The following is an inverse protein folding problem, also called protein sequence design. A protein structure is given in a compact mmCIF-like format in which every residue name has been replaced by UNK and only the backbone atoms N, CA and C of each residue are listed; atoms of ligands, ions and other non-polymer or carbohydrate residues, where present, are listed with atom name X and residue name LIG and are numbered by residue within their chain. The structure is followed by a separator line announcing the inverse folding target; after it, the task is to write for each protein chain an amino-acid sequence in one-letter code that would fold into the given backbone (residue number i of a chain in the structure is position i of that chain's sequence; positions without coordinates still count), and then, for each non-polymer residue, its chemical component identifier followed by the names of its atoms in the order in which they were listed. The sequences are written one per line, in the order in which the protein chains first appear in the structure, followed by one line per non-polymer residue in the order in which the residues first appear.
data_IF_857492798627
#
_entry.id   IF_857492798627
#
_cell.length_a   1.000
_cell.length_b   1.000
_cell.length_c   1.000
_cell.angle_alpha   90.00
_cell.angle_beta   90.00
_cell.angle_gamma   90.00
#
_symmetry.space_group_name_H-M   'P 1'
#
loop_
_entity.id
_entity.type
_entity.pdbx_description
1 polymer ?
#
# COMPACT_ATOMS: atom_id res chain seq x y z
N UNK A 1 19.35 -53.40 33.70
CA UNK A 1 19.82 -53.41 32.06
C UNK A 1 19.01 -51.94 31.88
N UNK A 2 19.72 -50.97 30.93
CA UNK A 2 19.00 -49.83 30.60
C UNK A 2 18.03 -49.22 30.49
N UNK A 3 17.68 -48.21 30.43
CA UNK A 3 17.59 -46.74 30.36
C UNK A 3 16.34 -46.44 29.37
N UNK A 4 15.33 -45.43 29.48
CA UNK A 4 15.57 -44.47 29.67
C UNK A 4 14.32 -43.30 29.08
N UNK A 5 13.20 -42.39 29.52
CA UNK A 5 12.66 -41.87 28.68
C UNK A 5 12.45 -41.34 27.85
N UNK A 6 10.82 -41.21 27.71
CA UNK A 6 10.28 -40.52 26.92
C UNK A 6 8.64 -39.86 27.53
N UNK A 7 8.69 -39.08 28.13
CA UNK A 7 8.33 -37.33 28.54
C UNK A 7 7.36 -37.27 27.15
N UNK A 8 5.87 -37.00 27.86
CA UNK A 8 5.39 -35.56 28.51
C UNK A 8 5.31 -34.63 27.53
N UNK A 9 3.95 -34.83 26.49
CA UNK A 9 3.95 -33.74 25.64
C UNK A 9 2.49 -33.55 25.09
N UNK A 10 1.42 -33.74 26.12
CA UNK A 10 0.18 -33.33 25.74
C UNK A 10 -0.64 -31.93 26.77
N UNK A 11 0.02 -31.04 26.51
CA UNK A 11 0.02 -29.86 26.97
C UNK A 11 0.18 -28.43 26.15
N UNK A 12 -1.14 -28.20 25.93
CA UNK A 12 -1.41 -26.84 25.30
C UNK A 12 -2.38 -27.00 24.33
N UNK A 13 -3.40 -27.24 24.60
CA UNK A 13 -4.52 -25.72 24.28
C UNK A 13 -4.01 -25.40 23.44
N UNK A 14 -4.97 -25.91 22.07
CA UNK A 14 -5.72 -25.24 20.67
C UNK A 14 -6.52 -23.92 21.30
N UNK A 15 -5.76 -22.88 21.86
CA UNK A 15 -6.29 -21.66 21.76
C UNK A 15 -6.09 -21.19 20.21
N UNK A 16 -7.80 -20.93 19.92
CA UNK A 16 -7.99 -20.61 18.52
C UNK A 16 -7.72 -19.41 18.54
N UNK A 17 -6.67 -18.77 18.78
CA UNK A 17 -6.10 -17.53 17.83
C UNK A 17 -6.83 -17.44 16.92
N UNK A 18 -7.93 -17.46 16.53
CA UNK A 18 -8.66 -16.97 14.71
C UNK A 18 -7.60 -15.43 14.87
N UNK A 19 -6.55 -15.68 14.11
CA UNK A 19 -6.09 -14.62 13.06
C UNK A 19 -7.02 -14.49 12.37
N UNK A 20 -7.63 -13.78 12.24
CA UNK A 20 -8.10 -12.94 11.67
C UNK A 20 -7.73 -12.05 10.85
N UNK A 21 -6.63 -13.24 9.61
CA UNK A 21 -5.13 -12.17 8.93
C UNK A 21 -6.15 -10.97 8.16
N UNK A 22 -5.20 -9.54 8.89
CA UNK A 22 -5.67 -8.27 8.18
C UNK A 22 -5.36 -8.24 6.64
N UNK A 23 -4.94 -9.55 6.58
CA UNK A 23 -4.78 -10.28 4.99
C UNK A 23 -5.56 -9.56 3.40
N UNK A 24 -6.79 -9.17 3.88
CA UNK A 24 -7.54 -9.32 3.16
C UNK A 24 -7.75 -7.33 2.75
N UNK A 25 -7.52 -6.35 3.44
CA UNK A 25 -7.54 -4.88 3.52
C UNK A 25 -6.23 -4.72 3.32
N UNK A 26 -5.28 -5.21 3.84
CA UNK A 26 -4.02 -4.98 3.07
C UNK A 26 -3.71 -5.08 1.93
N UNK A 27 -3.70 -6.58 1.26
CA UNK A 27 -4.12 -7.02 -0.51
C UNK A 27 -4.55 -5.74 -1.23
N UNK A 28 -6.04 -5.00 -1.02
CA UNK A 28 -6.42 -4.17 -1.91
C UNK A 28 -6.03 -2.90 -1.96
N UNK A 29 -4.61 -2.40 -0.64
CA UNK A 29 -4.01 -1.18 -1.03
C UNK A 29 -2.83 -1.93 -2.02
N UNK A 30 -2.20 -3.06 -1.37
CA UNK A 30 -1.15 -3.40 -2.64
C UNK A 30 -1.70 -3.04 -4.22
N UNK A 31 -3.34 -3.63 -4.08
CA UNK A 31 -3.19 -3.80 -5.95
C UNK A 31 -3.76 -2.45 -6.21
N UNK A 32 -4.11 -1.00 -5.26
CA UNK A 32 -4.10 0.20 -5.71
C UNK A 32 -2.83 0.38 -6.06
N UNK A 33 -2.04 0.35 -5.49
CA UNK A 33 -0.50 0.47 -5.76
C UNK A 33 -0.09 -0.13 -7.24
N UNK A 34 -0.80 -1.50 -7.69
CA UNK A 34 -0.61 -2.09 -8.82
C UNK A 34 -0.98 -1.25 -9.69
N UNK A 35 -2.21 -0.78 -9.57
CA UNK A 35 -2.51 0.01 -10.49
C UNK A 35 -2.27 1.40 -10.88
N UNK A 36 -1.74 1.87 -9.57
CA UNK A 36 -1.23 3.72 -10.10
C UNK A 36 0.12 3.61 -10.65
N UNK A 37 0.82 2.21 -10.98
CA UNK A 37 2.09 1.92 -11.54
C UNK A 37 1.74 1.34 -12.62
N UNK A 38 0.43 1.02 -13.06
CA UNK A 38 -0.06 0.52 -14.25
C UNK A 38 -0.65 1.35 -14.63
N UNK A 39 -0.69 2.52 -14.55
CA UNK A 39 -1.37 4.11 -14.99
C UNK A 39 -3.10 4.16 -15.05
N UNK A 40 -3.55 2.87 -14.28
CA UNK A 40 -5.37 2.81 -13.99
C UNK A 40 -5.35 3.59 -12.81
N UNK A 41 -5.54 5.22 -13.30
CA UNK A 41 -5.46 5.88 -11.99
C UNK A 41 -7.06 5.85 -11.36
N UNK A 42 -8.01 5.76 -12.07
CA UNK A 42 -9.10 6.02 -11.29
C UNK A 42 -10.07 4.77 -11.09
N UNK A 43 -9.09 3.43 -11.62
CA UNK A 43 -10.05 2.35 -10.29
C UNK A 43 -9.10 2.51 -9.26
N UNK A 44 -7.95 3.18 -9.17
CA UNK A 44 -6.75 3.15 -7.98
C UNK A 44 -7.60 4.08 -6.45
N UNK A 45 -8.23 5.29 -7.68
CA UNK A 45 -8.91 6.20 -6.80
C UNK A 45 -10.05 5.49 -5.40
N UNK A 46 -11.05 5.19 -6.00
CA UNK A 46 -12.33 4.21 -5.58
C UNK A 46 -11.88 3.41 -4.67
N UNK A 47 -10.82 2.69 -4.85
CA UNK A 47 -10.26 1.74 -3.22
C UNK A 47 -9.43 2.62 -2.50
N UNK A 48 -8.53 3.73 -2.73
CA UNK A 48 -7.73 4.50 -2.00
C UNK A 48 -8.77 5.12 -1.16
N UNK A 49 -9.94 5.65 -1.81
CA UNK A 49 -10.97 6.90 -1.38
C UNK A 49 -11.73 6.27 -0.07
N UNK A 50 -12.07 4.62 -0.05
CA UNK A 50 -12.98 4.16 0.51
C UNK A 50 -12.16 3.79 1.93
N UNK A 51 -10.71 3.30 1.33
CA UNK A 51 -9.61 3.15 2.52
C UNK A 51 -9.14 4.10 3.74
N UNK A 52 -9.76 5.88 3.06
CA UNK A 52 -9.38 7.22 4.06
C UNK A 52 -10.64 6.54 5.19
N UNK A 53 -11.88 5.85 5.13
CA UNK A 53 -12.72 6.12 5.98
C UNK A 53 -12.94 4.58 6.82
N UNK A 54 -12.63 3.55 6.21
CA UNK A 54 -12.75 2.77 7.11
C UNK A 54 -11.56 1.34 7.39
N UNK A 55 -10.28 2.13 6.82
CA UNK A 55 -9.05 1.88 6.93
C UNK A 55 -8.70 1.86 9.17
N UNK A 56 -7.78 1.08 8.68
CA UNK A 56 -6.78 1.90 10.11
C UNK A 56 -6.11 3.17 10.03
N UNK A 57 -5.87 3.34 10.90
CA UNK A 57 -4.65 4.84 10.88
C UNK A 57 -3.60 4.77 9.96
N UNK A 58 -2.82 3.69 10.09
CA UNK A 58 -1.90 3.20 9.30
C UNK A 58 -2.15 3.48 7.77
N UNK A 59 -3.43 2.37 7.10
CA UNK A 59 -3.89 2.32 6.04
C UNK A 59 -4.43 3.30 5.50
N UNK A 60 -4.92 4.44 6.35
CA UNK A 60 -5.66 5.66 5.97
C UNK A 60 -4.06 6.79 5.83
N UNK A 61 -3.26 6.85 6.43
CA UNK A 61 -2.36 7.04 5.91
C UNK A 61 -1.60 6.92 4.60
N UNK A 62 -1.77 5.82 4.62
CA UNK A 62 -1.02 5.40 3.14
C UNK A 62 -2.30 5.91 1.86
N UNK A 63 -3.80 5.40 1.97
CA UNK A 63 -4.47 5.85 1.28
C UNK A 63 -4.52 7.19 1.03
N UNK A 64 -4.22 8.13 2.02
CA UNK A 64 -4.04 9.92 1.46
C UNK A 64 -3.07 10.00 0.68
N UNK A 65 -1.58 9.61 1.24
CA UNK A 65 -0.57 9.40 0.25
C UNK A 65 -0.66 9.25 -0.97
N UNK A 66 -1.12 8.09 -1.16
CA UNK A 66 -1.43 7.44 -2.82
C UNK A 66 -2.55 7.79 -3.31
N UNK A 67 -3.56 8.61 -3.32
CA UNK A 67 -4.33 9.48 -3.48
C UNK A 67 -3.67 11.08 -3.77
N UNK A 68 -2.54 11.43 -2.86
CA UNK A 68 -2.02 12.50 -3.55
C UNK A 68 -1.03 11.91 -4.33
N UNK A 69 -0.26 11.28 -4.61
CA UNK A 69 0.30 10.64 -5.74
C UNK A 69 -0.54 10.85 -7.04
N UNK A 70 -1.57 10.15 -6.74
CA UNK A 70 -2.87 9.83 -8.28
C UNK A 70 -3.08 11.48 -8.57
N UNK A 71 -3.81 11.96 -7.70
CA UNK A 71 -4.01 13.74 -8.05
C UNK A 71 -2.82 14.60 -8.94
N UNK A 72 -1.43 14.41 -8.38
CA UNK A 72 -0.51 14.78 -8.97
C UNK A 72 -0.11 14.12 -10.53
N UNK A 73 -0.18 13.05 -10.85
CA UNK A 73 -0.24 12.51 -11.60
C UNK A 73 -0.98 12.38 -12.64
N UNK A 74 -2.24 12.74 -12.44
CA UNK A 74 -3.50 13.90 -13.36
C UNK A 74 -3.24 14.90 -13.48
N UNK A 75 -2.47 16.10 -12.19
CA UNK A 75 -2.19 17.71 -12.55
C UNK A 75 -3.26 18.05 -12.02
N UNK A 76 -4.31 17.41 -11.26
CA UNK A 76 -5.34 18.24 -10.19
C UNK A 76 -5.13 18.55 -9.03
N UNK A 77 -4.33 19.91 -8.73
CA UNK A 77 -3.95 20.39 -7.81
C UNK A 77 -5.03 20.85 -7.47
N UNK A 78 -6.51 20.67 -7.16
CA UNK A 78 -7.25 21.30 -6.61
C UNK A 78 -7.50 20.19 -5.51
N UNK A 79 -8.24 19.03 -6.53
CA UNK A 79 -8.02 17.38 -5.23
C UNK A 79 -6.74 17.41 -4.60
N UNK A 80 -5.59 17.44 -5.20
CA UNK A 80 -4.01 17.05 -4.40
C UNK A 80 -4.64 18.50 -3.27
N UNK A 81 -4.66 19.24 -3.55
CA UNK A 81 -5.02 20.59 -2.23
C UNK A 81 -5.29 20.30 -1.00
N UNK A 82 -6.96 20.10 -1.57
CA UNK A 82 -7.81 19.05 -0.80
C UNK A 82 -7.56 17.99 0.01
N UNK A 83 -6.96 16.83 -0.73
CA UNK A 83 -6.34 15.72 -0.01
C UNK A 83 -5.28 15.61 1.15
N UNK A 84 -4.08 17.12 0.95
CA UNK A 84 -3.45 17.27 1.77
C UNK A 84 -4.21 18.00 2.83
N UNK A 85 -4.83 19.03 2.76
CA UNK A 85 -5.98 19.18 3.80
C UNK A 85 -6.87 18.53 4.81
N UNK A 86 -7.21 17.33 4.20
CA UNK A 86 -8.19 16.61 4.86
C UNK A 86 -7.16 15.61 5.17
N UNK A 87 -6.29 15.41 5.04
CA UNK A 87 -5.09 14.16 5.71
C UNK A 87 -4.48 15.20 7.41
N UNK A 88 -4.21 16.53 7.06
CA UNK A 88 -3.87 17.59 8.00
C UNK A 88 -4.83 17.60 9.00
N UNK A 89 -6.07 17.19 8.72
CA UNK A 89 -7.29 17.84 9.52
C UNK A 89 -7.62 16.29 10.56
N UNK A 90 -6.99 15.05 9.85
CA UNK A 90 -7.32 13.84 10.46
C UNK A 90 -6.58 13.26 11.53
N UNK A 91 -6.42 12.30 11.99
CA UNK A 91 -6.47 11.55 13.07
C UNK A 91 -4.07 11.37 12.91
N UNK A 92 -4.19 10.81 11.54
CA UNK A 92 -3.30 10.63 11.03
C UNK A 92 -2.04 11.47 10.81
N UNK A 93 -2.60 12.77 10.28
CA UNK A 93 -1.66 13.79 9.95
C UNK A 93 -2.46 15.11 11.05
N UNK A 94 -2.82 14.73 11.59
CA UNK A 94 -2.70 16.01 12.73
C UNK A 94 -1.71 16.55 13.28
N UNK A 95 -0.92 17.34 13.59
CA UNK A 95 0.24 18.11 13.83
C UNK A 95 1.19 18.09 13.16
N UNK A 96 1.29 17.41 11.83
CA UNK A 96 2.00 17.57 10.96
C UNK A 96 2.41 18.61 10.05
N UNK A 97 3.40 18.79 9.53
CA UNK A 97 3.95 19.88 8.86
C UNK A 97 3.03 19.77 7.56
N UNK A 98 2.65 20.92 6.73
CA UNK A 98 2.12 20.42 5.07
C UNK A 98 3.21 20.71 4.00
N UNK A 99 4.10 21.45 4.16
CA UNK A 99 5.31 21.25 3.27
C UNK A 99 6.18 19.91 3.42
N UNK A 100 6.55 19.20 4.84
CA UNK A 100 6.58 18.09 4.53
C UNK A 100 6.40 16.69 4.19
N UNK A 101 4.78 16.93 4.82
CA UNK A 101 3.64 16.17 4.17
C UNK A 101 3.84 16.07 2.60
N UNK A 102 3.67 17.34 1.60
CA UNK A 102 4.12 17.95 0.40
C UNK A 102 5.33 17.19 -0.20
N UNK A 103 6.30 17.39 0.46
CA UNK A 103 7.49 16.81 0.17
C UNK A 103 7.49 15.02 -0.08
N UNK A 104 7.40 14.79 1.20
CA UNK A 104 6.69 13.20 1.26
C UNK A 104 6.32 12.77 -0.05
N UNK A 105 4.99 13.01 -0.12
CA UNK A 105 4.09 12.81 -1.22
C UNK A 105 4.42 12.55 -2.50
N UNK A 106 5.61 14.07 -3.04
CA UNK A 106 6.56 14.22 -3.34
C UNK A 106 7.80 12.90 -4.25
N UNK A 107 8.11 12.60 -3.27
CA UNK A 107 9.06 11.27 -2.98
C UNK A 107 8.25 10.41 -3.05
N UNK A 108 7.37 9.87 -2.96
CA UNK A 108 6.39 8.67 -2.82
C UNK A 108 6.27 8.84 -4.56
N UNK A 109 5.61 9.69 -4.90
CA UNK A 109 5.32 10.02 -6.70
C UNK A 109 6.58 9.47 -7.73
N UNK A 110 7.93 10.18 -6.96
CA UNK A 110 8.58 9.71 -7.80
C UNK A 110 9.11 8.47 -7.51
N UNK A 111 9.30 7.56 -6.70
CA UNK A 111 9.26 6.21 -6.33
C UNK A 111 8.63 4.91 -7.26
N UNK A 112 6.74 5.65 -7.18
CA UNK A 112 6.02 4.67 -8.11
C UNK A 112 6.41 5.00 -9.35
N UNK A 113 7.11 6.51 -10.00
CA UNK A 113 7.52 6.40 -11.50
C UNK A 113 8.70 5.63 -11.68
N UNK A 114 9.60 5.20 -10.76
CA UNK A 114 10.67 4.41 -10.61
C UNK A 114 10.30 3.28 -10.92
N UNK A 115 9.45 2.65 -9.93
CA UNK A 115 8.55 1.00 -9.93
C UNK A 115 7.99 1.09 -11.18
N UNK A 116 7.29 2.07 -12.04
CA UNK A 116 6.80 1.88 -13.76
C UNK A 116 7.76 1.58 -15.01
N UNK A 117 9.05 2.44 -14.90
CA UNK A 117 10.34 2.31 -15.72
C UNK A 117 10.82 0.53 -15.19
N UNK A 118 10.22 0.07 -14.19
CA UNK A 118 11.20 -1.38 -13.70
C UNK A 118 10.46 -2.18 -14.31
N UNK A 119 8.83 -1.95 -14.10
CA UNK A 119 8.15 -2.97 -14.41
C UNK A 119 7.49 -2.98 -15.80
N UNK A 120 8.40 -1.91 -16.49
CA UNK A 120 8.45 -2.09 -18.15
C UNK A 120 9.94 -2.49 -18.83
N UNK A 121 10.41 -2.75 -17.97
CA UNK A 121 11.83 -3.13 -18.21
C UNK A 121 12.15 -4.45 -17.97
N UNK A 122 11.30 -5.23 -16.85
CA UNK A 122 11.24 -6.29 -16.97
C UNK A 122 10.35 -6.91 -17.95
N UNK A 123 9.52 -6.26 -18.39
CA UNK A 123 8.05 -6.98 -19.43
C UNK A 123 8.76 -6.79 -20.56
N UNK A 124 10.00 -6.02 -20.92
CA UNK A 124 10.30 -6.37 -22.53
C UNK A 124 12.10 -7.16 -22.35
N UNK A 125 12.43 -7.36 -20.97
CA UNK A 125 13.34 -8.55 -20.98
C UNK A 125 12.46 -10.14 -20.86
N UNK A 126 11.36 -10.23 -20.77
CA UNK A 126 10.38 -11.22 -20.43
C UNK A 126 10.20 -11.53 -22.44
N UNK A 127 9.75 -10.59 -22.68
CA UNK A 127 9.49 -10.80 -24.07
C UNK A 127 10.68 -11.18 -25.20
N UNK A 128 11.62 -10.61 -24.96
CA UNK A 128 12.61 -10.75 -25.73
C UNK A 128 13.27 -12.50 -26.07
N UNK A 129 12.86 -13.35 -24.74
CA UNK A 129 12.80 -14.70 -24.76
C UNK A 129 11.49 -15.58 -25.36
N UNK A 130 10.31 -14.87 -25.60
CA UNK A 130 9.30 -15.49 -26.43
C UNK A 130 9.39 -15.25 -27.92
N UNK A 131 10.08 -14.46 -28.25
CA UNK A 131 10.41 -13.81 -29.85
C UNK A 131 11.26 -15.23 -30.39
N UNK A 132 12.28 -15.46 -29.94
CA UNK A 132 13.56 -16.46 -30.32
C UNK A 132 13.01 -18.13 -30.84
N UNK A 133 11.89 -18.40 -30.78
CA UNK A 133 11.47 -19.74 -31.43
C UNK A 133 11.13 -20.10 -32.48
#
# INVERSE_FOLDING_TARGET
MKRIATVLGVALVLNGCTFATSYGVHGALFEAESKIVNCELESALDTLQRFTVVGSNKEKGIAFEYMGVVYQEQMDLQAFNHTVDRFLFSEMGRGKNRQETIRQWNEKRREIRELRVYELGRAECATDFVTAL
#
